data_IF_924360689629
#
_entry.id   IF_924360689629
#
_cell.length_a   1.000
_cell.length_b   1.000
_cell.length_c   1.000
_cell.angle_alpha   90.00
_cell.angle_beta   90.00
_cell.angle_gamma   90.00
#
_symmetry.space_group_name_H-M   'P 1'
#
loop_
_entity.id
_entity.type
_entity.pdbx_description
1 polymer ?
#
# COMPACT_ATOMS: atom_id res chain seq x y z
N UNK A 1 -7.57 3.51 19.56
CA UNK A 1 -6.35 2.71 19.62
C UNK A 1 -5.23 4.11 20.14
N UNK A 2 -4.66 3.85 21.59
CA UNK A 2 -4.09 4.60 22.22
C UNK A 2 -2.69 4.41 21.58
N UNK A 3 -1.87 5.92 21.88
CA UNK A 3 -0.55 5.82 21.32
C UNK A 3 0.48 4.73 22.20
N UNK A 4 0.12 4.39 23.19
CA UNK A 4 0.90 3.47 24.27
C UNK A 4 0.72 2.16 23.76
N UNK A 5 -0.08 1.58 22.64
CA UNK A 5 0.09 0.77 22.07
C UNK A 5 0.68 0.41 20.70
N UNK A 6 0.89 1.68 20.24
CA UNK A 6 1.81 1.56 19.17
C UNK A 6 4.00 1.61 19.51
N UNK A 7 3.50 2.00 20.67
CA UNK A 7 5.49 2.40 21.36
C UNK A 7 5.20 1.00 21.62
N UNK A 8 4.11 0.29 22.41
CA UNK A 8 4.03 -1.33 22.78
C UNK A 8 4.86 -2.32 21.60
N UNK A 9 4.08 -1.81 20.40
CA UNK A 9 4.19 -2.91 19.50
C UNK A 9 5.96 -2.80 18.31
N UNK A 10 6.30 -1.00 18.82
CA UNK A 10 8.00 -1.53 18.41
C UNK A 10 8.69 -1.30 19.60
N UNK A 11 8.27 -1.01 20.33
CA UNK A 11 9.39 -1.50 21.70
C UNK A 11 9.42 -3.15 21.88
N UNK A 12 8.58 -3.68 21.44
CA UNK A 12 8.62 -5.76 21.43
C UNK A 12 9.22 -5.71 20.62
N UNK A 13 8.91 -5.07 19.33
CA UNK A 13 10.03 -5.54 18.20
C UNK A 13 11.17 -5.51 18.43
N UNK A 14 12.49 -4.31 18.59
CA UNK A 14 13.55 -3.66 19.46
C UNK A 14 14.21 -5.05 20.56
N UNK A 15 13.13 -5.19 21.56
CA UNK A 15 13.28 -5.67 22.31
C UNK A 15 13.81 -7.21 21.94
N UNK A 16 12.83 -7.73 21.13
CA UNK A 16 12.86 -9.21 21.02
C UNK A 16 14.30 -8.64 19.55
N UNK A 17 13.92 -8.15 18.73
CA UNK A 17 15.43 -8.11 18.14
C UNK A 17 17.21 -8.16 18.82
N UNK A 18 16.93 -7.06 20.07
CA UNK A 18 17.84 -6.86 20.95
C UNK A 18 18.14 -8.54 21.94
N UNK A 19 17.62 -9.17 22.07
CA UNK A 19 17.57 -10.14 22.85
C UNK A 19 18.15 -11.43 22.00
N UNK A 20 17.37 -10.98 20.54
CA UNK A 20 17.82 -12.32 19.71
C UNK A 20 19.41 -12.07 19.29
N UNK A 21 19.63 -10.71 19.09
CA UNK A 21 21.14 -10.59 18.71
C UNK A 21 22.21 -10.55 20.14
N UNK A 22 21.62 -10.67 21.23
CA UNK A 22 22.13 -10.38 22.56
C UNK A 22 22.61 -12.67 22.68
N UNK A 23 21.33 -12.56 22.45
CA UNK A 23 21.53 -14.57 22.85
C UNK A 23 22.39 -14.70 21.63
N UNK A 24 22.43 -14.64 20.11
CA UNK A 24 23.48 -14.52 19.67
C UNK A 24 24.46 -14.27 19.51
N UNK A 25 25.13 -13.22 19.79
CA UNK A 25 26.08 -12.69 20.40
C UNK A 25 27.24 -13.28 21.84
N UNK A 26 26.05 -13.78 22.61
CA UNK A 26 26.24 -14.75 23.89
C UNK A 26 26.76 -16.24 23.81
N UNK A 27 26.35 -16.92 22.45
CA UNK A 27 26.51 -18.10 21.67
C UNK A 27 27.59 -18.12 21.00
N UNK A 28 28.24 -16.73 20.44
CA UNK A 28 29.15 -16.99 19.25
C UNK A 28 30.30 -16.54 20.48
N UNK A 29 30.02 -15.75 21.36
CA UNK A 29 30.98 -15.49 22.40
C UNK A 29 31.46 -17.14 23.36
N UNK A 30 30.61 -17.83 23.98
CA UNK A 30 30.60 -18.97 24.57
C UNK A 30 31.47 -20.27 23.03
N UNK A 31 31.05 -20.13 21.98
CA UNK A 31 31.78 -20.85 21.04
C UNK A 31 33.32 -20.36 20.93
N UNK A 32 34.06 -19.48 21.31
CA UNK A 32 34.71 -18.43 20.82
C UNK A 32 35.54 -19.08 22.10
N UNK A 33 34.78 -18.87 23.55
CA UNK A 33 35.61 -19.63 24.41
C UNK A 33 35.89 -20.89 24.23
N UNK A 34 34.71 -21.99 23.99
CA UNK A 34 34.94 -23.32 23.84
C UNK A 34 36.38 -23.69 22.97
N UNK A 35 36.51 -22.95 21.68
CA UNK A 35 37.75 -22.80 20.83
C UNK A 35 39.01 -22.79 21.37
N UNK A 36 39.37 -22.12 22.38
CA UNK A 36 40.30 -22.38 23.76
C UNK A 36 40.40 -22.99 24.88
N UNK A 37 39.43 -24.06 25.63
CA UNK A 37 39.13 -24.96 26.29
C UNK A 37 38.87 -26.24 25.92
N UNK A 38 39.34 -27.38 25.36
CA UNK A 38 39.04 -28.29 24.47
C UNK A 38 38.97 -29.37 25.42
N UNK A 39 38.95 -29.27 27.15
CA UNK A 39 38.88 -30.49 28.06
C UNK A 39 37.28 -31.36 28.39
N UNK A 40 36.25 -30.20 27.88
CA UNK A 40 35.35 -30.63 28.52
C UNK A 40 34.13 -30.93 27.86
N UNK A 41 34.39 -32.39 27.44
CA UNK A 41 33.43 -33.66 26.38
C UNK A 41 32.25 -33.34 26.74
N UNK A 42 31.07 -33.16 27.64
CA UNK A 42 30.06 -32.50 28.17
C UNK A 42 29.00 -31.79 27.46
N UNK A 43 29.95 -30.25 26.93
CA UNK A 43 29.35 -29.20 26.19
C UNK A 43 29.06 -29.57 24.68
N UNK A 44 28.81 -30.32 24.03
CA UNK A 44 28.58 -30.86 22.96
C UNK A 44 27.18 -30.97 22.24
N UNK A 45 26.78 -31.53 23.30
CA UNK A 45 24.64 -31.48 22.84
C UNK A 45 24.72 -29.85 23.24
N UNK A 46 25.57 -28.87 23.97
CA UNK A 46 24.51 -27.78 24.31
C UNK A 46 25.07 -26.56 22.79
N UNK A 47 26.13 -26.88 22.50
CA UNK A 47 26.48 -26.11 21.24
C UNK A 47 25.47 -25.94 19.98
N UNK A 48 25.21 -27.46 19.73
CA UNK A 48 24.79 -28.61 18.64
C UNK A 48 23.42 -27.72 18.91
N UNK A 49 22.66 -27.79 19.41
CA UNK A 49 21.19 -26.96 20.16
C UNK A 49 21.27 -25.93 19.70
N UNK A 50 22.46 -24.69 20.50
CA UNK A 50 22.61 -23.47 19.96
C UNK A 50 22.71 -23.23 18.47
N UNK A 51 23.54 -23.83 17.76
CA UNK A 51 23.64 -23.36 16.07
C UNK A 51 21.72 -23.90 15.89
N UNK A 52 21.35 -24.61 16.46
CA UNK A 52 19.86 -25.37 15.71
C UNK A 52 19.05 -24.16 16.35
N UNK A 53 19.34 -23.70 17.20
CA UNK A 53 18.59 -22.39 17.47
C UNK A 53 18.43 -20.98 16.94
N UNK A 54 19.97 -20.83 16.41
CA UNK A 54 20.20 -19.76 15.91
C UNK A 54 19.99 -19.87 14.20
N UNK A 55 20.16 -20.80 13.93
CA UNK A 55 19.57 -20.96 12.50
C UNK A 55 17.99 -20.65 12.10
N UNK A 56 17.58 -20.86 12.92
CA UNK A 56 15.96 -21.36 13.21
C UNK A 56 15.70 -19.94 13.31
N UNK A 57 16.03 -19.44 14.52
CA UNK A 57 15.91 -17.80 14.47
C UNK A 57 16.32 -16.89 13.29
N UNK A 58 17.37 -17.09 12.57
CA UNK A 58 17.44 -16.76 11.37
C UNK A 58 16.43 -16.55 10.37
N UNK A 59 16.14 -17.87 10.35
CA UNK A 59 15.01 -17.95 9.55
C UNK A 59 13.97 -17.16 9.66
N UNK A 60 13.63 -17.16 10.89
CA UNK A 60 12.44 -16.55 11.52
C UNK A 60 12.50 -14.57 11.49
N UNK A 61 13.46 -14.30 11.54
CA UNK A 61 13.64 -13.03 11.35
C UNK A 61 13.66 -12.84 9.98
N UNK A 62 14.55 -13.08 8.99
CA UNK A 62 14.43 -13.04 7.49
C UNK A 62 13.23 -12.99 7.23
N UNK A 63 12.35 -13.62 7.18
CA UNK A 63 10.66 -13.70 7.39
C UNK A 63 9.80 -12.43 7.72
N UNK A 64 10.45 -12.07 8.69
CA UNK A 64 9.54 -10.80 9.57
C UNK A 64 10.02 -9.69 8.57
N UNK A 65 11.31 -9.38 8.29
CA UNK A 65 12.21 -8.46 7.77
C UNK A 65 11.63 -8.49 5.98
N UNK A 66 11.49 -9.39 5.69
CA UNK A 66 10.92 -9.83 4.30
C UNK A 66 9.25 -9.02 3.98
N UNK A 67 8.43 -9.63 5.05
CA UNK A 67 6.73 -9.18 5.13
C UNK A 67 7.18 -8.15 5.20
N UNK A 68 7.77 -7.43 6.11
CA UNK A 68 7.66 -5.91 6.66
C UNK A 68 8.49 -5.09 5.02
N UNK A 69 9.44 -5.14 4.71
CA UNK A 69 9.70 -4.98 3.41
C UNK A 69 8.41 -4.98 2.29
N UNK A 70 7.87 -5.80 1.74
CA UNK A 70 7.07 -5.90 1.20
C UNK A 70 6.10 -5.36 1.26
N UNK A 71 5.51 -5.54 2.52
CA UNK A 71 4.20 -4.49 2.82
C UNK A 71 4.86 -2.76 2.86
N UNK A 72 5.73 -2.24 3.04
CA UNK A 72 6.46 -1.06 2.59
C UNK A 72 6.46 -0.69 0.95
N UNK A 73 6.83 -1.64 0.32
CA UNK A 73 6.67 -1.36 -1.32
C UNK A 73 5.33 -1.55 -1.78
N UNK A 74 4.54 -2.32 -0.98
CA UNK A 74 3.35 -2.34 -1.71
C UNK A 74 2.27 -1.00 -1.77
N UNK A 75 2.52 -0.23 -0.55
CA UNK A 75 1.97 0.76 0.14
C UNK A 75 2.83 2.00 -0.52
N UNK A 76 3.82 1.99 -0.88
CA UNK A 76 4.68 3.00 -1.82
C UNK A 76 4.06 2.86 -3.65
N UNK A 77 4.23 2.26 -3.76
CA UNK A 77 3.40 1.72 -5.31
C UNK A 77 2.07 2.10 -5.48
N UNK A 78 1.23 1.72 -4.31
CA UNK A 78 -0.40 2.35 -3.95
C UNK A 78 -0.37 3.96 -3.79
N UNK A 79 0.78 4.41 -3.12
CA UNK A 79 1.00 5.84 -3.23
C UNK A 79 1.14 6.63 -4.04
N UNK A 80 1.87 6.52 -4.75
CA UNK A 80 2.36 6.60 -6.61
C UNK A 80 1.57 6.68 -7.16
N UNK A 81 0.65 5.25 -7.91
CA UNK A 81 -0.52 5.52 -8.50
C UNK A 81 -1.60 6.36 -8.10
N UNK A 82 -1.92 6.73 -6.37
CA UNK A 82 -2.83 7.33 -6.13
C UNK A 82 -2.54 8.95 -6.47
N UNK A 83 -1.28 9.40 -6.63
CA UNK A 83 -0.64 10.12 -6.92
C UNK A 83 -0.74 10.81 -8.39
N UNK A 84 -0.39 9.92 -9.25
CA UNK A 84 -0.78 9.98 -10.26
C UNK A 84 -1.70 10.12 -11.29
N UNK A 85 -3.24 9.17 -10.23
CA UNK A 85 -4.09 9.80 -10.36
C UNK A 85 -4.53 10.88 -10.27
N UNK A 86 -4.03 11.83 -9.14
CA UNK A 86 -4.52 13.02 -8.36
C UNK A 86 -3.87 13.96 -9.65
N UNK A 87 -3.08 14.06 -10.22
CA UNK A 87 -2.35 14.31 -11.71
C UNK A 87 -3.38 14.25 -12.67
N UNK A 88 -3.54 13.08 -12.96
CA UNK A 88 -4.87 13.04 -13.80
C UNK A 88 -6.00 13.54 -14.01
N UNK A 89 -6.59 13.50 -12.34
CA UNK A 89 -7.80 14.42 -11.88
C UNK A 89 -7.88 16.06 -12.38
N UNK A 90 -6.21 16.51 -12.08
CA UNK A 90 -6.33 17.82 -12.41
C UNK A 90 -5.69 18.47 -14.15
N UNK A 91 -5.42 17.13 -15.57
CA UNK A 91 -6.06 17.58 -16.31
C UNK A 91 -6.18 18.53 -16.70
N UNK A 92 -6.23 19.94 -17.30
CA UNK A 92 -6.95 20.65 -18.13
C UNK A 92 -8.15 20.66 -18.97
N UNK A 93 -7.87 19.25 -19.53
CA UNK A 93 -9.41 17.68 -20.03
C UNK A 93 -10.53 18.66 -18.84
N UNK A 94 -10.53 18.29 -17.55
CA UNK A 94 -11.61 18.50 -16.42
C UNK A 94 -11.74 19.64 -15.62
N UNK A 95 -10.91 20.71 -16.69
CA UNK A 95 -10.89 21.92 -15.98
C UNK A 95 -12.42 22.39 -16.40
N UNK A 96 -13.26 23.04 -16.16
CA UNK A 96 -14.33 24.51 -16.37
C UNK A 96 -13.91 25.24 -17.17
N UNK A 97 -13.15 25.28 -17.43
CA UNK A 97 -12.55 26.41 -19.14
C UNK A 97 -12.14 25.09 -19.93
N UNK A 98 -12.54 23.77 -20.01
CA UNK A 98 -12.36 23.22 -21.31
C UNK A 98 -13.11 23.40 -22.52
N UNK A 99 -12.27 23.32 -23.40
CA UNK A 99 -13.30 23.35 -24.57
C UNK A 99 -14.24 22.27 -24.85
N UNK A 100 -15.89 22.79 -24.54
CA UNK A 100 -16.35 21.91 -24.99
C UNK A 100 -16.79 21.05 -26.71
N UNK A 101 -15.38 20.18 -26.69
CA UNK A 101 -15.21 19.78 -27.91
C UNK A 101 -15.10 18.60 -27.97
N UNK A 102 -15.15 17.54 -29.02
CA UNK A 102 -14.60 16.24 -29.02
C UNK A 102 -13.45 16.32 -28.10
N UNK A 103 -13.70 15.36 -27.09
CA UNK A 103 -12.51 15.16 -26.25
C UNK A 103 -11.91 13.49 -25.96
N UNK A 104 -10.73 12.88 -25.63
CA UNK A 104 -10.77 11.68 -24.69
C UNK A 104 -10.55 12.06 -23.58
N UNK A 105 -10.96 11.48 -22.76
CA UNK A 105 -10.75 12.16 -20.98
C UNK A 105 -9.44 10.83 -20.33
N UNK A 106 -8.34 11.32 -20.04
CA UNK A 106 -7.50 10.43 -19.01
C UNK A 106 -8.08 9.31 -18.30
N UNK A 107 -7.74 8.11 -18.40
CA UNK A 107 -8.49 7.29 -17.25
C UNK A 107 -7.55 6.97 -16.54
N UNK A 108 -8.39 6.65 -15.55
CA UNK A 108 -7.75 6.49 -13.70
C UNK A 108 -7.12 5.11 -13.68
N UNK A 109 -5.77 5.04 -13.15
CA UNK A 109 -5.06 3.74 -12.76
C UNK A 109 -5.17 3.23 -11.45
N UNK A 110 -5.56 1.56 -11.37
CA UNK A 110 -6.03 1.12 -10.05
C UNK A 110 -5.06 -0.31 -10.29
N UNK A 111 -3.71 -0.50 -11.00
CA UNK A 111 -2.90 -1.67 -11.00
C UNK A 111 -2.32 -2.18 -9.71
N UNK A 112 -1.81 -0.98 -9.01
CA UNK A 112 -0.96 -0.80 -8.05
C UNK A 112 -1.92 -1.56 -6.83
N UNK A 113 -2.97 -0.76 -6.62
CA UNK A 113 -4.00 -1.15 -5.67
C UNK A 113 -4.76 -2.58 -6.08
N UNK A 114 -4.97 -2.96 -6.91
CA UNK A 114 -5.07 -4.15 -7.53
C UNK A 114 -4.16 -5.38 -7.01
N UNK A 115 -2.81 -4.96 -7.41
CA UNK A 115 -1.65 -5.98 -6.82
C UNK A 115 -1.87 -5.57 -4.88
N UNK A 116 -2.38 -4.97 -4.51
CA UNK A 116 -2.14 -4.95 -3.17
C UNK A 116 -3.49 -5.72 -2.61
N UNK A 117 -4.55 -5.45 -3.50
CA UNK A 117 -5.77 -6.46 -2.69
C UNK A 117 -5.08 -8.03 -3.10
N UNK A 118 -4.38 -8.18 -3.68
CA UNK A 118 -4.48 -9.63 -3.98
C UNK A 118 -3.17 -10.19 -3.39
N UNK A 119 -2.20 -9.44 -3.17
CA UNK A 119 -0.98 -9.68 -2.82
C UNK A 119 -0.99 -10.21 -1.44
N UNK A 120 -1.54 -9.93 -0.38
CA UNK A 120 -2.00 -10.29 1.25
C UNK A 120 -1.28 -9.54 1.75
N UNK A 121 -0.38 -8.53 1.05
CA UNK A 121 0.65 -7.21 1.63
C UNK A 121 -0.03 -6.45 2.93
N UNK A 122 -0.91 -6.44 2.92
CA UNK A 122 -1.94 -5.83 3.79
C UNK A 122 -2.70 -6.35 4.45
N UNK A 123 -2.28 -7.79 4.57
CA UNK A 123 -3.40 -9.01 5.56
C UNK A 123 -3.47 -8.86 6.94
N UNK A 124 -2.60 -7.43 7.42
CA UNK A 124 -2.89 -7.59 9.02
C UNK A 124 -3.87 -6.79 9.56
N UNK A 125 -4.51 -6.96 10.70
CA UNK A 125 -5.99 -6.82 11.22
C UNK A 125 -5.67 -4.90 11.08
N UNK A 126 -4.78 -4.41 11.53
CA UNK A 126 -4.69 -3.05 11.39
C UNK A 126 -4.31 -2.29 9.91
N UNK A 127 -4.48 -3.12 8.98
CA UNK A 127 -4.83 -2.52 7.46
C UNK A 127 -6.09 -2.65 7.31
N UNK A 128 -7.23 -3.67 7.89
CA UNK A 128 -8.21 -3.99 7.08
C UNK A 128 -9.03 -2.66 7.19
N UNK A 129 -9.19 -1.21 7.70
CA UNK A 129 -9.68 -0.26 7.47
C UNK A 129 -9.06 0.35 5.89
N UNK A 130 -7.69 0.28 5.84
CA UNK A 130 -7.10 0.45 4.20
C UNK A 130 -7.83 -0.16 3.25
N UNK A 131 -7.86 -1.41 3.79
CA UNK A 131 -8.24 -2.30 2.36
C UNK A 131 -9.74 -1.94 2.40
N UNK A 132 -10.33 -1.55 3.30
CA UNK A 132 -12.00 -1.23 2.98
C UNK A 132 -11.61 0.30 2.27
N UNK A 133 -11.01 1.11 2.35
CA UNK A 133 -10.54 2.00 1.27
C UNK A 133 -10.18 2.04 0.05
N UNK A 134 -9.31 0.86 0.10
CA UNK A 134 -8.84 0.85 -1.32
C UNK A 134 -10.14 -0.48 -2.27
N UNK A 135 -10.69 -1.19 -1.58
CA UNK A 135 -11.71 -1.49 -2.66
C UNK A 135 -12.62 -0.44 -2.97
N UNK A 136 -13.21 0.82 -2.44
CA UNK A 136 -14.08 1.39 -2.46
C UNK A 136 -13.82 2.55 -3.48
N UNK A 137 -12.50 2.82 -3.22
CA UNK A 137 -11.50 3.60 -4.55
C UNK A 137 -11.42 2.40 -5.71
N UNK A 138 -11.18 1.27 -5.74
CA UNK A 138 -10.99 0.53 -7.35
C UNK A 138 -12.55 0.95 -7.92
N UNK A 139 -13.50 0.11 -7.29
CA UNK A 139 -14.58 0.40 -7.46
C UNK A 139 -15.56 1.68 -8.32
N UNK A 140 -14.66 2.63 -7.36
CA UNK A 140 -15.28 4.02 -7.93
C UNK A 140 -14.68 4.36 -9.26
N UNK A 141 -13.53 4.01 -8.95
CA UNK A 141 -12.54 4.22 -10.29
C UNK A 141 -13.13 3.71 -11.68
N UNK A 142 -13.12 2.26 -11.72
CA UNK A 142 -14.50 1.59 -12.55
C UNK A 142 -15.10 1.98 -13.50
N UNK A 143 -16.29 2.82 -12.29
CA UNK A 143 -17.26 3.08 -12.41
C UNK A 143 -17.01 4.49 -13.17
N UNK A 144 -16.50 5.34 -12.56
CA UNK A 144 -15.46 6.67 -13.34
C UNK A 144 -15.43 6.45 -14.63
N UNK A 145 -14.39 5.35 -14.94
CA UNK A 145 -13.79 5.31 -16.32
C UNK A 145 -14.97 4.59 -17.49
N UNK A 146 -15.64 3.66 -16.80
CA UNK A 146 -16.79 3.55 -17.19
C UNK A 146 -17.89 4.88 -17.82
N UNK A 147 -18.23 5.48 -17.29
CA UNK A 147 -18.71 6.72 -17.24
C UNK A 147 -18.41 7.58 -18.68
N UNK A 148 -17.00 7.79 -18.47
CA UNK A 148 -16.27 8.66 -19.51
C UNK A 148 -16.21 7.84 -20.92
N UNK A 149 -15.94 6.37 -20.75
CA UNK A 149 -16.00 5.48 -22.18
C UNK A 149 -17.66 5.49 -22.71
N UNK A 150 -18.56 5.78 -22.23
CA UNK A 150 -19.80 5.88 -22.64
C UNK A 150 -19.99 7.37 -23.05
N UNK A 151 -19.97 7.99 -22.24
CA UNK A 151 -19.58 9.80 -23.18
C UNK A 151 -18.53 9.84 -24.33
N UNK A 152 -17.62 8.82 -24.52
CA UNK A 152 -17.25 9.28 -25.45
C UNK A 152 -17.53 8.52 -27.08
N UNK A 153 -17.86 7.65 -26.57
CA UNK A 153 -18.77 6.77 -27.37
C UNK A 153 -19.90 7.68 -28.11
N UNK A 154 -20.66 7.64 -27.13
CA UNK A 154 -21.91 8.84 -27.29
C UNK A 154 -21.51 9.98 -28.10
N UNK A 155 -20.41 10.93 -27.62
CA UNK A 155 -19.83 12.03 -28.45
C UNK A 155 -19.41 11.65 -29.89
N UNK A 156 -18.70 10.78 -30.21
CA UNK A 156 -18.29 10.46 -31.62
C UNK A 156 -19.48 9.53 -32.17
N UNK A 157 -20.46 9.02 -31.99
CA UNK A 157 -21.36 8.10 -32.97
C UNK A 157 -22.28 9.43 -33.73
N UNK A 158 -22.08 10.39 -33.53
CA UNK A 158 -23.02 11.85 -33.88
C UNK A 158 -24.41 11.23 -33.59
N UNK A 159 -24.57 11.16 -32.48
CA UNK A 159 -25.89 10.95 -31.90
C UNK A 159 -26.21 11.72 -30.95
N UNK A 160 -25.33 12.40 -30.43
CA UNK A 160 -25.22 13.97 -29.36
C UNK A 160 -25.02 15.24 -30.40
N UNK A 161 -25.88 15.94 -29.84
CA UNK A 161 -25.62 17.55 -29.86
C UNK A 161 -25.14 18.40 -29.24
N UNK A 162 -24.46 19.43 -29.67
CA UNK A 162 -23.40 20.15 -29.10
C UNK A 162 -24.19 20.74 -27.47
N UNK A 163 -25.77 20.94 -27.72
CA UNK A 163 -26.00 21.33 -26.16
C UNK A 163 -26.45 20.28 -25.17
N UNK A 164 -26.28 18.90 -25.48
CA UNK A 164 -26.01 17.47 -24.90
C UNK A 164 -24.42 17.54 -24.22
N UNK A 165 -23.85 17.86 -25.42
CA UNK A 165 -22.29 17.48 -24.65
C UNK A 165 -21.94 19.20 -23.65
N UNK A 166 -22.61 20.08 -23.47
CA UNK A 166 -22.49 21.38 -23.03
C UNK A 166 -23.41 20.92 -21.59
N UNK A 167 -24.25 19.95 -21.56
CA UNK A 167 -25.20 19.79 -20.59
C UNK A 167 -24.42 18.62 -19.68
N UNK A 168 -23.43 17.49 -20.10
CA UNK A 168 -22.51 16.60 -19.67
C UNK A 168 -21.69 17.48 -19.18
N UNK A 169 -21.04 18.46 -19.85
CA UNK A 169 -19.84 19.53 -19.31
C UNK A 169 -20.24 20.09 -17.71
N UNK A 170 -21.61 20.95 -17.74
CA UNK A 170 -22.23 21.13 -16.92
C UNK A 170 -22.25 20.07 -15.56
N UNK A 171 -22.82 18.54 -16.22
CA UNK A 171 -22.91 17.78 -14.82
C UNK A 171 -21.96 17.48 -14.49
N UNK A 172 -20.64 17.48 -15.07
CA UNK A 172 -19.46 16.92 -14.51
C UNK A 172 -18.91 18.14 -13.65
N UNK A 173 -19.22 19.10 -13.65
CA UNK A 173 -18.42 20.36 -12.83
C UNK A 173 -19.37 20.87 -11.51
N UNK A 174 -20.86 20.37 -11.85
CA UNK A 174 -21.49 20.46 -10.64
C UNK A 174 -21.07 20.15 -9.38
N UNK A 175 -20.94 21.11 -7.99
CA UNK A 175 -20.66 20.82 -6.71
C UNK A 175 -21.08 18.92 -6.20
N UNK A 176 -22.21 18.31 -6.22
CA UNK A 176 -22.53 16.92 -6.55
C UNK A 176 -21.94 16.03 -7.73
N UNK A 177 -20.91 16.55 -8.34
CA UNK A 177 -20.54 15.94 -9.36
C UNK A 177 -19.90 14.55 -8.40
N UNK A 178 -20.04 13.11 -10.17
CA UNK A 178 -19.50 12.11 -9.44
C UNK A 178 -17.66 12.60 -9.62
N UNK A 179 -17.43 13.60 -10.55
CA UNK A 179 -15.70 13.75 -10.26
C UNK A 179 -15.18 14.54 -9.06
N UNK A 180 -16.14 15.15 -8.77
CA UNK A 180 -15.88 16.31 -7.31
C UNK A 180 -15.89 15.23 -5.87
N UNK A 181 -17.10 14.51 -6.14
CA UNK A 181 -17.14 12.70 -5.79
C UNK A 181 -16.22 11.67 -5.62
N UNK A 182 -15.00 11.78 -6.72
CA UNK A 182 -14.21 10.73 -7.00
C UNK A 182 -13.09 10.98 -6.54
N UNK A 183 -12.73 13.02 -6.51
CA UNK A 183 -11.44 13.51 -5.79
C UNK A 183 -11.40 13.78 -4.51
N UNK A 184 -12.83 13.50 -3.90
CA UNK A 184 -13.15 13.62 -2.44
C UNK A 184 -12.83 12.35 -1.76
N UNK A 185 -13.16 11.29 -2.18
CA UNK A 185 -12.82 10.05 -2.37
C UNK A 185 -11.45 9.73 -1.97
N UNK A 186 -10.62 10.10 -3.24
CA UNK A 186 -8.83 10.16 -3.57
C UNK A 186 -8.43 11.02 -1.98
N UNK A 187 -8.68 11.59 -1.75
CA UNK A 187 -8.19 12.68 -1.09
C UNK A 187 -7.96 12.10 0.49
N UNK A 188 -9.38 11.64 0.44
CA UNK A 188 -9.86 10.42 1.93
C UNK A 188 -8.89 9.75 2.32
N UNK A 189 -8.78 8.66 0.84
CA UNK A 189 -7.44 7.88 0.68
C UNK A 189 -6.42 8.00 1.10
N UNK A 190 -5.64 9.33 0.53
CA UNK A 190 -4.11 9.95 0.55
C UNK A 190 -4.11 10.44 1.87
N UNK A 191 -5.05 10.98 2.62
CA UNK A 191 -5.08 11.42 4.15
C UNK A 191 -4.87 9.96 5.14
N UNK A 192 -5.76 8.82 4.91
CA UNK A 192 -5.80 7.72 5.50
C UNK A 192 -4.53 6.63 5.24
N UNK A 193 -3.47 7.28 4.49
CA UNK A 193 -2.06 6.39 4.19
C UNK A 193 -1.12 6.63 5.35
N UNK A 194 0.03 6.30 6.05
CA UNK A 194 0.69 6.31 6.86
C UNK A 194 1.76 7.09 5.74
N UNK A 195 2.19 7.76 6.25
CA UNK A 195 3.35 8.87 6.23
C UNK A 195 4.61 7.82 5.60
N UNK A 196 4.93 7.23 4.74
CA UNK A 196 5.95 6.34 4.27
C UNK A 196 7.16 7.09 3.96
#
# INVERSE_FOLDING_TARGET
MTSADIRWSAHRRTVVSVVTYGLLALAFVLGVLWFFWPEGSRWEPAVNSLTLVAGLTGIFVERLTAEAERRTEVLRAVVNELRENTRLLNDERFSPDAPTTRQVYPRLVVSAVDLALVSGALGLRRDAELVGLLHRWRDTVHLFNRRLDLTEISTFSNTISAAELAAFHRALHREDSYFAATREKLQKLLDALPEL
#
